data_IF_776367879298
#
_entry.id   IF_776367879298
#
_cell.length_a   1.000
_cell.length_b   1.000
_cell.length_c   1.000
_cell.angle_alpha   90.00
_cell.angle_beta   90.00
_cell.angle_gamma   90.00
#
_symmetry.space_group_name_H-M   'P 1'
#
loop_
_entity.id
_entity.type
_entity.pdbx_description
1 polymer ?
#
# COMPACT_ATOMS: atom_id res chain seq x y z
N UNK A 1 -2.07 -18.47 -11.40
CA UNK A 1 -2.17 -16.96 -11.36
C UNK A 1 -3.44 -16.76 -10.88
N UNK A 2 -3.67 -15.68 -10.26
CA UNK A 2 -4.89 -15.31 -9.51
C UNK A 2 -5.62 -14.26 -10.32
N UNK A 3 -6.23 -14.24 -10.71
CA UNK A 3 -7.42 -13.31 -11.56
C UNK A 3 -8.16 -12.82 -10.52
N UNK A 4 -9.47 -11.71 -11.26
CA UNK A 4 -10.61 -10.69 -10.53
C UNK A 4 -10.98 -12.14 -9.68
N UNK A 5 -12.33 -12.89 -10.72
CA UNK A 5 -12.96 -13.79 -10.06
C UNK A 5 -12.22 -14.05 -8.83
N UNK A 6 -11.47 -14.90 -8.53
CA UNK A 6 -10.83 -14.98 -7.22
C UNK A 6 -11.17 -14.07 -6.14
N UNK A 7 -10.91 -13.07 -6.44
CA UNK A 7 -11.34 -11.77 -5.65
C UNK A 7 -12.76 -11.84 -5.18
N UNK A 8 -13.57 -12.08 -6.80
CA UNK A 8 -15.35 -11.60 -6.07
C UNK A 8 -15.50 -13.20 -5.42
N UNK A 9 -15.24 -13.81 -5.88
CA UNK A 9 -15.37 -15.36 -5.02
C UNK A 9 -15.51 -15.11 -3.24
N UNK A 10 -14.31 -14.93 -3.18
CA UNK A 10 -13.84 -15.03 -1.79
C UNK A 10 -14.36 -13.48 -1.07
N UNK A 11 -15.04 -12.41 -1.78
CA UNK A 11 -16.07 -11.38 -0.80
C UNK A 11 -17.26 -12.00 -0.90
N UNK A 12 -17.64 -12.70 -1.64
CA UNK A 12 -18.81 -13.24 -2.08
C UNK A 12 -19.05 -14.15 -0.33
N UNK A 13 -18.14 -15.01 -0.56
CA UNK A 13 -17.83 -15.61 0.55
C UNK A 13 -17.86 -15.55 2.09
N UNK A 14 -17.12 -14.09 2.14
CA UNK A 14 -17.12 -13.23 3.32
C UNK A 14 -18.51 -12.76 3.61
N UNK A 15 -19.01 -12.33 2.68
CA UNK A 15 -20.16 -11.36 2.72
C UNK A 15 -21.46 -12.36 3.51
N UNK A 16 -21.05 -13.61 2.88
CA UNK A 16 -22.27 -14.69 3.53
C UNK A 16 -21.98 -15.68 4.76
N UNK A 17 -20.67 -15.22 5.41
CA UNK A 17 -20.47 -15.40 6.25
C UNK A 17 -19.44 -14.85 7.58
N UNK A 18 -20.02 -13.77 7.67
CA UNK A 18 -19.01 -12.73 8.53
C UNK A 18 -18.37 -12.74 10.06
N UNK A 19 -19.11 -13.72 10.55
CA UNK A 19 -18.59 -14.56 11.68
C UNK A 19 -17.30 -15.73 11.55
N UNK A 20 -17.18 -16.06 10.38
CA UNK A 20 -16.12 -17.36 10.03
C UNK A 20 -14.69 -16.37 10.06
N UNK A 21 -14.40 -15.69 10.40
CA UNK A 21 -13.17 -14.29 9.84
C UNK A 21 -12.23 -15.37 10.49
N UNK A 22 -11.83 -15.57 11.63
CA UNK A 22 -10.62 -16.70 12.36
C UNK A 22 -10.75 -17.66 11.54
N UNK A 23 -11.58 -18.84 11.22
CA UNK A 23 -11.30 -19.95 10.68
C UNK A 23 -11.04 -19.53 9.18
N UNK A 24 -11.41 -18.77 8.46
CA UNK A 24 -11.08 -18.25 7.12
C UNK A 24 -9.63 -17.39 6.79
N UNK A 25 -9.47 -16.79 7.96
CA UNK A 25 -8.14 -16.01 8.22
C UNK A 25 -6.85 -17.32 8.08
N UNK A 26 -7.10 -18.10 9.43
CA UNK A 26 -6.49 -19.33 9.02
C UNK A 26 -5.82 -20.21 8.58
N UNK A 27 -6.90 -20.82 7.58
CA UNK A 27 -6.76 -21.40 6.20
C UNK A 27 -6.14 -20.74 4.96
N UNK A 28 -6.15 -18.98 5.25
CA UNK A 28 -5.26 -18.59 4.36
C UNK A 28 -4.37 -18.48 4.86
N UNK A 29 -3.73 -19.01 6.24
CA UNK A 29 -2.39 -18.23 6.51
C UNK A 29 -2.50 -16.98 6.57
N UNK A 30 -3.71 -16.17 7.29
CA UNK A 30 -3.44 -14.61 7.51
C UNK A 30 -3.98 -14.76 8.84
N UNK A 31 -3.91 -15.45 9.58
CA UNK A 31 -4.23 -15.45 11.35
C UNK A 31 -3.11 -15.11 12.32
N UNK A 32 -3.68 -14.79 13.30
CA UNK A 32 -2.22 -14.29 13.96
C UNK A 32 -0.51 -14.79 14.03
N UNK A 33 0.61 -14.56 14.41
CA UNK A 33 1.74 -14.80 14.51
C UNK A 33 1.75 -15.42 16.05
N UNK A 34 1.60 -16.48 15.81
CA UNK A 34 1.64 -17.21 16.87
C UNK A 34 3.55 -17.71 17.45
N UNK A 35 4.06 -17.95 16.42
CA UNK A 35 5.56 -18.05 16.43
C UNK A 35 6.26 -17.22 15.72
N UNK A 36 7.07 -15.84 16.07
CA UNK A 36 7.28 -15.27 15.34
C UNK A 36 8.73 -15.21 14.59
N UNK A 37 9.73 -16.48 14.89
CA UNK A 37 10.62 -16.78 14.41
C UNK A 37 9.96 -17.90 13.30
N UNK A 38 9.29 -18.44 13.51
CA UNK A 38 8.53 -19.58 12.68
C UNK A 38 7.90 -18.86 11.50
N UNK A 39 6.97 -17.81 11.65
CA UNK A 39 7.02 -17.06 10.53
C UNK A 39 7.75 -16.01 9.86
N UNK A 40 8.61 -15.80 10.39
CA UNK A 40 9.63 -15.36 9.47
C UNK A 40 10.71 -16.20 9.06
N UNK A 41 10.64 -17.61 8.99
CA UNK A 41 11.41 -18.52 8.45
C UNK A 41 10.98 -18.41 6.79
N UNK A 42 9.02 -18.21 6.79
CA UNK A 42 9.15 -18.09 5.31
C UNK A 42 9.74 -17.10 4.48
N UNK A 43 9.73 -15.93 5.41
CA UNK A 43 10.68 -14.98 4.56
C UNK A 43 12.35 -15.18 4.17
N UNK A 44 12.81 -16.16 4.86
CA UNK A 44 13.92 -16.60 4.86
C UNK A 44 14.14 -17.63 4.07
N UNK A 45 13.31 -18.10 3.70
CA UNK A 45 13.18 -19.09 2.44
C UNK A 45 12.47 -18.71 1.07
N UNK A 46 11.93 -17.59 1.45
CA UNK A 46 11.12 -17.23 0.10
C UNK A 46 12.51 -16.16 -0.93
N UNK A 47 13.74 -16.40 -0.83
CA UNK A 47 14.79 -16.48 -2.00
C UNK A 47 15.13 -14.85 -1.74
N UNK A 48 15.86 -14.74 -0.15
CA UNK A 48 16.67 -13.54 -0.12
C UNK A 48 17.68 -13.55 -1.05
N UNK A 49 18.07 -12.24 -2.23
CA UNK A 49 19.24 -12.53 -2.87
C UNK A 49 20.32 -13.33 -2.67
N UNK A 50 20.75 -14.85 -3.41
CA UNK A 50 22.24 -15.36 -3.02
C UNK A 50 23.22 -14.01 -2.83
N UNK A 51 24.30 -14.48 -2.42
CA UNK A 51 25.53 -13.29 -2.60
C UNK A 51 25.56 -12.50 -4.28
N UNK A 52 25.84 -13.66 -5.29
CA UNK A 52 25.59 -13.29 -6.47
C UNK A 52 24.33 -12.71 -6.93
N UNK A 53 23.56 -12.67 -6.20
CA UNK A 53 22.22 -11.62 -7.14
C UNK A 53 22.45 -10.00 -6.45
N UNK A 54 22.75 -10.38 -4.85
CA UNK A 54 23.37 -9.22 -4.64
C UNK A 54 24.46 -8.60 -4.88
N UNK A 55 25.33 -8.77 -6.08
CA UNK A 55 26.33 -8.05 -6.88
C UNK A 55 25.36 -8.32 -8.18
N UNK A 56 24.63 -8.74 -8.39
CA UNK A 56 24.11 -8.24 -9.93
C UNK A 56 23.63 -7.22 -9.93
N UNK A 57 24.37 -5.76 -11.21
CA UNK A 57 23.69 -4.65 -11.28
C UNK A 57 22.28 -4.47 -11.43
N UNK A 58 21.60 -3.45 -10.99
CA UNK A 58 20.69 -2.88 -11.28
C UNK A 58 20.17 -3.30 -12.61
N UNK A 59 19.07 -3.49 -13.40
CA UNK A 59 18.45 -3.47 -14.56
C UNK A 59 18.64 -1.54 -15.01
N UNK A 60 19.29 -1.56 -16.29
CA UNK A 60 19.79 -0.16 -17.00
C UNK A 60 18.49 0.59 -16.57
N UNK A 61 16.80 -0.34 -17.15
CA UNK A 61 15.56 0.24 -17.34
C UNK A 61 14.90 -0.82 -15.96
N UNK A 62 14.08 0.30 -15.23
CA UNK A 62 13.31 -0.85 -14.63
C UNK A 62 11.43 -0.44 -14.89
N UNK A 63 10.85 -1.23 -14.63
CA UNK A 63 9.33 -0.57 -15.25
C UNK A 63 8.70 0.24 -14.36
N UNK A 64 9.77 1.17 -13.47
CA UNK A 64 9.19 2.67 -12.87
C UNK A 64 9.90 3.33 -14.40
N UNK A 65 10.66 3.42 -15.33
CA UNK A 65 11.11 4.24 -16.23
C UNK A 65 9.87 4.64 -17.53
N UNK A 66 8.91 3.46 -17.83
CA UNK A 66 7.68 3.71 -17.84
C UNK A 66 6.61 4.59 -17.33
N UNK A 67 6.67 4.62 -16.10
CA UNK A 67 5.87 5.33 -15.66
C UNK A 67 6.49 6.58 -14.66
N UNK A 68 6.66 7.36 -15.49
CA UNK A 68 7.11 8.68 -15.20
C UNK A 68 6.16 9.55 -13.88
N UNK A 69 5.64 9.62 -13.94
CA UNK A 69 4.18 9.80 -13.02
C UNK A 69 4.39 9.15 -12.00
N UNK A 70 5.57 8.21 -11.54
CA UNK A 70 5.48 7.45 -10.13
C UNK A 70 6.81 8.23 -9.62
N UNK A 71 7.52 8.45 -11.03
CA UNK A 71 9.07 8.76 -10.52
C UNK A 71 9.21 10.53 -10.04
N UNK A 72 8.19 11.05 -10.35
CA UNK A 72 8.06 12.54 -10.52
C UNK A 72 7.99 13.22 -9.18
N UNK A 73 9.07 14.24 -8.73
CA UNK A 73 8.81 14.76 -7.64
C UNK A 73 7.55 15.50 -7.30
N UNK A 74 6.54 14.85 -6.36
CA UNK A 74 5.18 15.74 -6.33
C UNK A 74 5.64 16.67 -5.10
N UNK A 75 5.37 18.34 -5.89
CA UNK A 75 5.37 19.28 -5.31
C UNK A 75 4.10 20.16 -5.06
N UNK A 76 3.90 20.43 -3.75
CA UNK A 76 2.79 21.25 -2.85
C UNK A 76 3.23 22.23 -3.40
N UNK A 77 2.02 22.71 -4.47
CA UNK A 77 2.03 24.21 -4.29
C UNK A 77 1.67 24.94 -3.50
N UNK A 78 1.06 24.51 -2.11
CA UNK A 78 0.26 24.63 -1.40
C UNK A 78 1.13 24.77 0.34
N UNK A 79 2.18 24.26 0.04
CA UNK A 79 3.19 23.94 1.17
C UNK A 79 3.38 25.14 2.03
N UNK A 80 3.74 26.96 1.81
CA UNK A 80 3.46 27.68 2.42
C UNK A 80 2.14 28.19 3.01
N UNK A 81 1.14 27.54 2.60
CA UNK A 81 -0.14 28.42 2.98
C UNK A 81 -0.47 27.40 4.12
N UNK A 82 -0.28 28.09 5.90
CA UNK A 82 -0.82 27.74 6.92
C UNK A 82 -2.36 27.24 6.90
N UNK A 83 -2.94 26.42 7.92
CA UNK A 83 -4.33 26.11 7.98
C UNK A 83 -5.50 27.31 8.50
N UNK A 84 -4.49 28.57 8.91
CA UNK A 84 -5.42 29.86 9.32
C UNK A 84 -5.56 30.94 8.90
N UNK A 85 -4.88 30.43 7.49
CA UNK A 85 -4.17 31.72 6.34
C UNK A 85 -5.29 31.95 5.63
N UNK A 86 -5.59 33.03 5.02
CA UNK A 86 -6.66 33.53 4.09
C UNK A 86 -6.49 32.44 2.58
N UNK A 87 -7.27 31.74 2.05
CA UNK A 87 -7.49 30.45 1.82
C UNK A 87 -6.99 31.39 0.39
N UNK A 88 -6.27 30.33 -0.43
CA UNK A 88 -5.49 30.47 -2.01
C UNK A 88 -6.73 30.91 -2.80
N UNK A 89 -8.10 30.06 -2.75
CA UNK A 89 -9.28 30.37 -3.51
C UNK A 89 -9.36 31.40 -3.41
N UNK A 90 -9.62 32.44 -2.75
CA UNK A 90 -9.76 33.94 -2.82
C UNK A 90 -11.13 34.21 -1.91
N UNK A 91 -11.79 32.78 -1.51
CA UNK A 91 -12.62 33.35 -0.23
C UNK A 91 -12.98 33.79 0.31
N UNK A 92 -11.83 34.66 1.00
CA UNK A 92 -11.87 35.15 2.35
C UNK A 92 -11.71 34.92 3.39
N UNK A 93 -11.94 33.21 3.48
CA UNK A 93 -12.37 32.49 4.44
C UNK A 93 -10.81 31.97 4.65
N UNK A 94 -10.64 31.58 6.32
CA UNK A 94 -9.36 30.53 6.84
C UNK A 94 -9.45 29.27 5.81
N UNK A 95 -8.13 28.80 5.62
CA UNK A 95 -8.22 27.81 4.81
C UNK A 95 -8.78 26.29 5.42
N UNK A 96 -8.47 26.38 6.74
CA UNK A 96 -9.25 25.05 7.55
C UNK A 96 -10.85 25.38 7.16
N UNK A 97 -11.68 25.89 7.12
CA UNK A 97 -12.77 26.36 6.56
C UNK A 97 -13.47 26.72 5.31
N UNK A 98 -12.42 26.06 4.16
CA UNK A 98 -12.68 26.41 3.06
C UNK A 98 -12.18 25.39 2.17
N UNK A 99 -10.75 25.14 1.50
CA UNK A 99 -10.45 24.08 0.61
C UNK A 99 -9.44 22.76 1.64
N UNK A 100 -9.13 23.37 2.90
CA UNK A 100 -8.58 22.46 3.75
C UNK A 100 -9.66 22.14 5.24
N UNK A 101 -10.86 22.12 4.50
CA UNK A 101 -11.93 21.73 5.44
C UNK A 101 -11.95 20.09 5.21
N UNK A 102 -11.68 19.41 6.60
CA UNK A 102 -11.97 17.99 6.38
C UNK A 102 -13.65 17.58 6.41
#
# INVERSE_FOLDING_TARGET
>A
MLELSDFEDDLLAAEQSPNDIEDRFRRAGLDYIDDVLEALEWSRHAGFPDEEDRQSPLPEKTWLDELPSLTALVTNPLRHVGRNDPCPCGSGKKAKKCCLAN
#
